data_IF_682476138892
#
_entry.id   IF_682476138892
#
_cell.length_a   1.000
_cell.length_b   1.000
_cell.length_c   1.000
_cell.angle_alpha   90.00
_cell.angle_beta   90.00
_cell.angle_gamma   90.00
#
_symmetry.space_group_name_H-M   'P 1'
#
loop_
_entity.id
_entity.type
_entity.pdbx_description
1 polymer ?
#
# COMPACT_ATOMS: atom_id res chain seq x y z
N UNK A 1 -10.20 7.61 -10.25
CA UNK A 1 -10.52 7.82 -11.69
C UNK A 1 -9.88 9.28 -12.16
N UNK A 2 -9.63 10.11 -11.51
CA UNK A 2 -8.43 11.37 -12.11
C UNK A 2 -7.09 11.09 -12.74
N UNK A 3 -6.92 9.60 -12.04
CA UNK A 3 -5.46 9.42 -13.16
C UNK A 3 -5.16 8.68 -14.47
N UNK A 4 -6.38 7.85 -14.52
CA UNK A 4 -5.88 7.69 -16.05
C UNK A 4 -6.47 8.76 -17.18
N UNK A 5 -7.17 9.21 -16.97
CA UNK A 5 -7.47 10.70 -18.28
C UNK A 5 -5.96 11.17 -18.00
N UNK A 6 -5.79 11.47 -16.73
CA UNK A 6 -4.37 12.41 -16.82
C UNK A 6 -3.08 11.63 -17.97
N UNK A 7 -2.69 10.25 -17.41
CA UNK A 7 -1.37 9.97 -18.37
C UNK A 7 -2.49 9.45 -20.09
N UNK A 8 -3.46 9.74 -20.24
CA UNK A 8 -4.02 9.50 -21.94
C UNK A 8 -3.50 10.98 -22.40
N UNK A 9 -3.79 12.16 -21.51
CA UNK A 9 -4.00 13.37 -21.98
C UNK A 9 -2.25 13.67 -21.63
N UNK A 10 -1.43 13.49 -20.69
CA UNK A 10 -0.04 14.58 -20.60
C UNK A 10 0.65 12.86 -21.71
N UNK A 11 0.73 12.43 -21.24
CA UNK A 11 1.86 10.74 -21.69
C UNK A 11 0.76 9.89 -23.08
N UNK A 12 0.66 10.68 -24.15
CA UNK A 12 -0.26 10.08 -25.37
C UNK A 12 0.30 8.76 -26.36
N UNK A 13 -0.28 7.81 -26.12
CA UNK A 13 0.23 6.96 -26.67
C UNK A 13 -0.19 6.54 -27.68
N UNK A 14 0.46 6.08 -28.83
CA UNK A 14 -0.28 5.25 -30.07
C UNK A 14 -1.30 3.82 -29.69
N UNK A 15 -0.84 3.53 -28.64
CA UNK A 15 -1.39 2.21 -28.14
C UNK A 15 -2.71 2.72 -26.82
N UNK A 16 -3.74 1.97 -26.99
CA UNK A 16 -4.69 2.15 -25.98
C UNK A 16 -4.25 1.56 -25.06
N UNK A 17 -3.95 2.18 -24.02
CA UNK A 17 -3.92 1.91 -22.49
C UNK A 17 -5.11 0.80 -21.89
N UNK A 18 -4.94 -0.20 -21.59
CA UNK A 18 -6.21 -0.90 -20.96
C UNK A 18 -5.39 -1.51 -19.59
N UNK A 19 -6.15 -1.53 -18.15
CA UNK A 19 -6.26 -1.13 -17.06
C UNK A 19 -6.89 -2.57 -16.09
N UNK A 20 -6.16 -2.91 -15.42
CA UNK A 20 -7.19 -4.42 -14.74
C UNK A 20 -6.35 -4.27 -13.41
N UNK A 21 -7.32 -4.00 -12.16
CA UNK A 21 -7.56 -4.30 -11.22
C UNK A 21 -7.75 -5.22 -10.44
N UNK A 22 -7.09 -5.73 -9.03
CA UNK A 22 -7.33 -6.97 -8.23
C UNK A 22 -7.35 -6.55 -6.99
N UNK A 23 -8.68 -7.42 -6.42
CA UNK A 23 -8.94 -7.04 -5.02
C UNK A 23 -9.19 -8.58 -4.09
N UNK A 24 -8.49 -8.69 -3.45
CA UNK A 24 -9.36 -10.04 -2.25
C UNK A 24 -10.89 -9.82 -2.36
N UNK A 25 -11.62 -8.91 -2.42
CA UNK A 25 -12.83 -8.34 -2.13
C UNK A 25 -13.16 -7.79 -3.51
N UNK A 26 -14.95 -7.65 -3.51
CA UNK A 26 -15.38 -7.20 -4.09
C UNK A 26 -16.03 -5.55 -3.22
N UNK A 27 -15.88 -5.65 -1.94
CA UNK A 27 -16.38 -4.52 -1.43
C UNK A 27 -16.05 -3.37 -1.59
N UNK A 28 -14.53 -3.08 -2.46
CA UNK A 28 -14.36 -1.91 -2.61
C UNK A 28 -14.14 -1.44 -4.48
N UNK A 29 -15.06 -2.90 -4.78
CA UNK A 29 -15.49 -2.20 -5.65
C UNK A 29 -16.66 -1.04 -6.22
N UNK A 30 -16.19 -0.47 -7.42
CA UNK A 30 -17.33 0.53 -7.39
C UNK A 30 -18.87 -0.01 -8.16
N UNK A 31 -19.69 0.38 -7.14
CA UNK A 31 -20.77 0.00 -7.66
C UNK A 31 -21.79 -0.02 -9.16
N UNK A 32 -21.33 1.23 -9.13
CA UNK A 32 -21.71 1.83 -10.88
C UNK A 32 -21.33 1.51 -11.72
N UNK A 33 -21.53 1.04 -13.03
CA UNK A 33 -21.29 0.13 -13.94
C UNK A 33 -20.07 1.61 -15.20
N UNK A 34 -20.05 2.70 -14.54
CA UNK A 34 -19.68 3.74 -15.71
C UNK A 34 -17.91 3.73 -15.86
N UNK A 35 -16.95 2.65 -15.46
CA UNK A 35 -16.07 2.27 -15.19
C UNK A 35 -15.65 1.35 -16.51
N UNK A 36 -16.22 1.51 -17.82
CA UNK A 36 -15.84 0.61 -18.81
C UNK A 36 -14.36 0.33 -18.80
N UNK A 37 -13.29 1.68 -18.37
CA UNK A 37 -12.09 1.70 -19.16
C UNK A 37 -10.99 0.82 -18.08
N UNK A 38 -11.88 0.03 -16.73
CA UNK A 38 -10.79 -0.37 -15.96
C UNK A 38 -11.41 -2.03 -15.78
N UNK A 39 -10.99 -3.17 -15.96
CA UNK A 39 -11.30 -4.68 -15.54
C UNK A 39 -11.06 -4.96 -14.48
N UNK A 40 -12.05 -5.02 -13.62
CA UNK A 40 -11.80 -5.70 -12.26
C UNK A 40 -12.06 -7.27 -11.89
N UNK A 41 -11.14 -7.65 -11.03
CA UNK A 41 -11.34 -9.02 -11.05
C UNK A 41 -11.05 -9.64 -9.09
N UNK A 42 -11.62 -10.57 -8.76
CA UNK A 42 -11.26 -10.99 -7.25
C UNK A 42 -9.89 -11.98 -7.66
N UNK A 43 -8.71 -11.68 -7.05
CA UNK A 43 -7.41 -12.66 -6.60
C UNK A 43 -7.09 -12.51 -5.31
N UNK A 44 -7.21 -13.40 -4.84
CA UNK A 44 -5.83 -13.26 -3.84
C UNK A 44 -4.48 -13.17 -4.45
N UNK A 45 -3.68 -12.26 -4.18
CA UNK A 45 -1.90 -12.15 -4.35
C UNK A 45 -1.26 -13.28 -3.58
N UNK A 46 -1.23 -14.06 -2.78
CA UNK A 46 -0.98 -15.46 -1.95
C UNK A 46 -0.73 -16.79 -3.16
N UNK A 47 -1.70 -16.31 -4.02
CA UNK A 47 -2.20 -17.23 -5.16
C UNK A 47 -1.50 -17.49 -6.30
N UNK A 48 -1.06 -18.07 -6.96
CA UNK A 48 -0.33 -18.13 -8.48
C UNK A 48 -1.53 -17.54 -9.58
N UNK A 49 -1.18 -16.64 -9.89
CA UNK A 49 -1.81 -15.83 -11.25
C UNK A 49 -2.40 -16.66 -12.08
N UNK A 50 -3.26 -17.17 -12.54
CA UNK A 50 -4.34 -17.91 -13.71
C UNK A 50 -3.65 -17.70 -15.16
N UNK A 51 -2.93 -18.93 -15.69
CA UNK A 51 -1.77 -18.87 -16.71
C UNK A 51 -2.34 -17.72 -17.53
N UNK A 52 -3.75 -17.73 -17.87
CA UNK A 52 -4.23 -16.88 -18.57
C UNK A 52 -3.80 -15.26 -19.01
N UNK A 53 -3.36 -14.87 -17.54
CA UNK A 53 -2.76 -13.82 -17.26
C UNK A 53 -1.49 -13.65 -17.81
N UNK A 54 -0.72 -15.04 -17.62
CA UNK A 54 0.98 -14.45 -17.54
C UNK A 54 1.18 -13.55 -19.05
N UNK A 55 1.84 -12.89 -18.87
CA UNK A 55 2.72 -11.93 -20.30
C UNK A 55 1.95 -11.19 -20.68
N UNK A 56 0.70 -10.71 -19.98
CA UNK A 56 -0.66 -9.88 -20.37
C UNK A 56 -0.23 -8.35 -20.16
N UNK A 57 0.81 -8.39 -18.50
CA UNK A 57 1.27 -6.50 -18.22
C UNK A 57 2.40 -6.41 -18.51
N UNK A 58 2.32 -4.90 -18.91
CA UNK A 58 3.55 -4.57 -18.90
C UNK A 58 4.51 -4.05 -18.41
N UNK A 59 3.41 -3.82 -17.22
CA UNK A 59 3.13 -2.96 -15.50
C UNK A 59 2.15 -3.49 -14.91
N UNK A 60 2.90 -4.13 -13.99
CA UNK A 60 2.10 -4.38 -12.43
C UNK A 60 2.70 -3.56 -11.35
N UNK A 61 1.80 -2.59 -11.09
CA UNK A 61 1.73 -1.76 -9.82
C UNK A 61 0.88 -2.29 -8.71
N UNK A 62 1.85 -2.40 -7.15
CA UNK A 62 1.22 -2.66 -6.26
C UNK A 62 1.43 -1.61 -5.50
N UNK A 63 0.46 -1.42 -4.39
CA UNK A 63 0.47 0.00 -3.86
C UNK A 63 -0.27 -0.71 -1.86
N UNK A 64 0.83 0.15 -0.80
CA UNK A 64 -0.17 -0.20 0.33
C UNK A 64 -0.10 -1.79 1.01
N UNK A 65 0.64 -2.69 0.64
CA UNK A 65 0.32 -3.60 1.82
C UNK A 65 0.97 -4.03 2.42
N UNK A 66 1.50 -3.37 3.35
CA UNK A 66 1.84 -3.01 5.03
C UNK A 66 0.69 -3.49 5.95
N UNK A 67 -0.03 -2.89 5.36
CA UNK A 67 -1.37 -3.65 6.48
C UNK A 67 -1.57 -4.99 6.14
N UNK A 68 -1.82 -5.62 4.59
CA UNK A 68 -2.21 -6.72 3.99
C UNK A 68 -1.72 -8.01 4.14
N UNK A 69 0.20 -7.68 4.53
CA UNK A 69 1.05 -8.96 4.41
C UNK A 69 1.89 -8.64 5.36
N UNK A 70 2.38 -10.35 6.12
CA UNK A 70 3.25 -10.18 6.96
C UNK A 70 4.46 -10.41 6.05
N UNK A 71 5.38 -9.78 7.10
CA UNK A 71 7.13 -10.24 6.06
C UNK A 71 7.17 -11.50 5.39
N UNK A 72 6.92 -12.50 6.04
CA UNK A 72 6.90 -13.78 5.30
C UNK A 72 6.59 -13.87 4.00
N UNK A 73 5.08 -13.04 3.35
CA UNK A 73 4.28 -13.34 2.26
C UNK A 73 4.75 -12.71 1.23
N UNK A 74 5.95 -12.07 1.51
CA UNK A 74 6.43 -10.76 0.38
C UNK A 74 7.16 -11.69 -0.68
N UNK A 75 7.84 -12.61 -0.46
CA UNK A 75 8.37 -13.33 -1.08
C UNK A 75 8.14 -14.21 -2.35
N UNK A 76 6.33 -14.83 -0.87
CA UNK A 76 5.48 -15.93 -2.27
C UNK A 76 4.84 -14.72 -3.01
N UNK A 77 4.47 -13.62 -2.44
CA UNK A 77 3.60 -12.44 -3.64
C UNK A 77 4.17 -11.75 -4.55
N UNK A 78 5.47 -11.52 -4.25
CA UNK A 78 6.18 -11.56 -5.18
C UNK A 78 6.73 -12.25 -6.26
N UNK A 79 6.80 -13.28 -5.97
CA UNK A 79 7.21 -14.76 -6.95
C UNK A 79 5.95 -14.65 -8.00
N UNK A 80 4.68 -14.79 -7.37
CA UNK A 80 3.27 -14.83 -7.97
C UNK A 80 3.00 -13.79 -9.47
N UNK A 81 3.74 -12.63 -8.65
CA UNK A 81 3.79 -11.57 -9.32
C UNK A 81 4.42 -11.65 -10.68
N UNK A 82 5.92 -12.49 -10.66
CA UNK A 82 6.93 -12.25 -11.23
C UNK A 82 6.20 -13.47 -12.50
N UNK A 83 5.54 -13.94 -12.05
CA UNK A 83 4.83 -14.89 -13.31
C UNK A 83 4.21 -14.19 -14.44
N UNK A 84 3.26 -12.98 -14.34
CA UNK A 84 3.05 -11.49 -15.04
C UNK A 84 3.29 -11.62 -16.32
N UNK A 85 5.08 -11.30 -16.26
CA UNK A 85 6.36 -11.08 -16.57
C UNK A 85 6.20 -9.30 -16.49
N UNK A 86 6.88 -8.60 -17.21
CA UNK A 86 7.38 -7.18 -17.53
C UNK A 86 7.72 -6.80 -16.34
N UNK A 87 7.37 -5.24 -15.92
CA UNK A 87 7.79 -4.87 -15.31
C UNK A 87 7.09 -4.72 -13.19
N UNK A 88 7.68 -4.28 -12.88
CA UNK A 88 7.02 -4.07 -11.27
C UNK A 88 7.26 -3.00 -10.47
N UNK A 89 6.53 -1.83 -9.88
CA UNK A 89 6.46 -0.89 -9.38
C UNK A 89 5.41 -1.21 -8.31
N UNK A 90 6.05 -0.81 -7.06
CA UNK A 90 5.79 -0.97 -5.76
C UNK A 90 5.98 0.19 -4.81
N UNK A 91 4.69 0.74 -4.76
CA UNK A 91 4.69 1.63 -3.55
C UNK A 91 4.17 1.51 -2.23
N UNK A 92 4.91 1.82 -1.15
CA UNK A 92 4.37 1.03 0.41
C UNK A 92 4.83 2.23 1.14
N UNK A 93 4.49 1.97 2.48
CA UNK A 93 5.01 2.67 3.56
C UNK A 93 7.22 2.53 3.94
N UNK A 94 7.72 3.37 3.75
CA UNK A 94 8.78 2.68 4.55
C UNK A 94 8.56 3.10 6.02
N UNK A 95 9.72 2.67 6.78
CA UNK A 95 9.36 2.58 8.66
C UNK A 95 9.25 4.55 8.66
N UNK A 96 9.73 5.47 7.68
CA UNK A 96 10.26 7.05 8.65
C UNK A 96 8.50 7.98 7.63
N UNK A 97 7.87 6.91 6.85
CA UNK A 97 6.91 7.65 6.59
C UNK A 97 6.22 8.96 7.05
N UNK A 98 6.20 9.27 8.32
CA UNK A 98 5.20 9.79 9.62
C UNK A 98 6.52 10.87 9.83
N UNK A 99 7.88 10.73 10.02
CA UNK A 99 8.54 11.64 10.63
C UNK A 99 8.79 13.12 9.46
N UNK A 100 8.26 13.75 9.55
CA UNK A 100 8.63 15.67 8.96
C UNK A 100 9.39 16.18 9.99
N UNK A 101 9.91 16.28 11.26
CA UNK A 101 10.91 17.40 11.17
C UNK A 101 11.80 16.02 11.98
N UNK A 102 13.09 16.93 11.53
CA UNK A 102 14.40 15.29 12.37
C UNK A 102 14.60 16.60 13.75
N UNK A 103 14.39 17.80 14.11
CA UNK A 103 14.59 18.22 15.76
C UNK A 103 13.62 17.96 16.42
N UNK A 104 11.98 17.98 16.11
CA UNK A 104 11.35 17.40 17.04
C UNK A 104 11.31 16.14 17.22
N UNK A 105 11.81 15.91 18.98
CA UNK A 105 11.27 14.77 19.26
C UNK A 105 9.91 14.56 19.37
N UNK A 106 9.21 13.48 18.42
CA UNK A 106 8.03 13.27 18.45
C UNK A 106 7.86 12.36 19.30
N UNK A 107 8.89 11.47 20.04
CA UNK A 107 8.16 11.31 21.37
C UNK A 107 7.85 11.80 22.73
N UNK A 108 7.80 12.94 22.71
CA UNK A 108 6.72 13.78 23.22
C UNK A 108 5.54 14.35 23.14
N UNK A 109 5.18 13.67 21.82
CA UNK A 109 3.76 13.89 21.44
C UNK A 109 2.61 12.82 22.28
N UNK A 110 1.62 13.22 22.84
CA UNK A 110 1.07 11.93 23.51
C UNK A 110 0.14 11.19 22.32
N UNK A 111 -0.26 11.93 21.40
CA UNK A 111 -0.54 11.31 19.91
C UNK A 111 0.50 10.12 19.16
N UNK A 112 1.75 10.52 19.27
CA UNK A 112 2.45 9.84 18.13
C UNK A 112 3.16 8.68 19.26
N UNK A 113 2.92 8.73 21.01
CA UNK A 113 2.95 7.34 21.59
C UNK A 113 2.02 6.43 21.28
N UNK A 114 0.48 6.90 21.13
CA UNK A 114 -0.30 5.77 21.02
C UNK A 114 -0.10 4.81 19.44
N UNK A 115 0.17 6.06 18.51
CA UNK A 115 0.83 5.77 16.78
C UNK A 115 1.77 4.23 16.98
N UNK A 116 2.85 4.93 18.26
CA UNK A 116 4.14 4.22 17.93
C UNK A 116 3.42 2.93 18.62
N UNK A 117 2.39 2.46 19.81
CA UNK A 117 2.11 1.32 20.22
C UNK A 117 1.39 0.80 18.65
N UNK A 118 0.50 1.30 18.58
CA UNK A 118 0.13 0.86 17.43
C UNK A 118 0.64 0.24 16.18
N UNK A 119 1.87 0.66 15.88
CA UNK A 119 2.44 0.08 14.97
C UNK A 119 4.06 -0.73 15.28
N UNK A 120 3.87 -0.54 16.76
CA UNK A 120 5.03 -1.59 17.70
C UNK A 120 3.93 -3.09 17.38
N UNK A 121 2.55 -2.78 17.87
CA UNK A 121 1.64 -3.92 18.01
C UNK A 121 1.08 -4.44 16.70
N UNK A 122 1.63 -4.16 15.55
CA UNK A 122 1.01 -3.85 13.88
C UNK A 122 2.41 -4.82 13.70
N UNK A 123 3.21 -4.36 14.15
CA UNK A 123 4.68 -5.15 13.49
C UNK A 123 4.87 -6.48 14.55
N UNK A 124 4.72 -6.41 15.40
CA UNK A 124 4.67 -7.77 16.53
C UNK A 124 3.79 -8.78 15.97
N UNK A 125 2.77 -8.61 15.32
CA UNK A 125 1.81 -9.25 14.88
C UNK A 125 2.42 -9.96 12.89
N UNK A 126 3.77 -9.25 12.69
CA UNK A 126 4.20 -10.03 11.57
C UNK A 126 4.11 -9.30 10.28
N UNK A 127 3.94 -8.11 10.11
CA UNK A 127 4.08 -7.04 8.99
C UNK A 127 5.73 -6.45 9.15
N UNK A 128 5.86 -6.59 7.99
CA UNK A 128 7.75 -5.93 7.74
C UNK A 128 7.69 -4.29 8.47
N UNK A 129 9.02 -4.56 8.86
CA UNK A 129 9.41 -3.37 9.64
C UNK A 129 9.78 -2.33 8.45
N UNK A 130 10.46 -3.08 7.15
CA UNK A 130 10.85 -1.82 6.29
C UNK A 130 10.70 -3.17 4.73
N UNK A 131 9.29 -2.52 4.66
CA UNK A 131 8.40 -3.24 3.56
C UNK A 131 9.20 -2.27 1.95
N UNK A 132 9.76 -1.50 1.87
CA UNK A 132 10.75 -1.05 0.49
C UNK A 132 11.73 -2.22 0.74
N UNK A 133 12.80 -2.46 1.85
CA UNK A 133 13.47 -3.33 1.79
C UNK A 133 13.28 -4.87 1.65
N UNK A 134 12.12 -5.27 2.12
CA UNK A 134 11.33 -6.57 2.16
C UNK A 134 11.35 -6.55 0.52
N UNK A 135 10.71 -5.94 -0.13
CA UNK A 135 9.86 -6.06 -1.48
C UNK A 135 11.65 -5.76 -2.54
N UNK A 136 12.62 -5.33 -2.05
CA UNK A 136 13.33 -5.45 -3.47
C UNK A 136 14.32 -6.63 -3.05
N UNK A 137 14.67 -7.54 -1.68
CA UNK A 137 15.41 -8.66 -1.66
C UNK A 137 14.15 -9.49 -2.32
N UNK A 138 12.79 -9.74 -2.04
CA UNK A 138 11.84 -10.51 -2.70
C UNK A 138 11.88 -9.87 -4.09
N UNK A 139 11.85 -9.75 -4.59
CA UNK A 139 11.96 -9.17 -6.68
C UNK A 139 13.67 -9.65 -6.66
N UNK A 140 14.50 -9.26 -6.29
CA UNK A 140 16.02 -9.76 -6.57
C UNK A 140 15.70 -11.68 -6.84
N UNK A 141 15.39 -12.24 -5.43
CA UNK A 141 14.88 -13.50 -5.51
C UNK A 141 13.87 -13.86 -6.72
N UNK A 142 13.10 -13.50 -6.77
CA UNK A 142 12.05 -13.57 -7.81
C UNK A 142 13.12 -13.54 -9.74
N UNK A 143 14.08 -13.10 -9.48
CA UNK A 143 14.55 -12.88 -10.61
C UNK A 143 14.30 -11.07 -11.54
N UNK A 144 13.58 -10.42 -10.84
CA UNK A 144 13.87 -9.17 -11.39
C UNK A 144 14.97 -8.38 -11.27
N UNK A 145 15.46 -7.60 -12.38
CA UNK A 145 16.38 -7.18 -13.08
C UNK A 145 16.20 -5.47 -12.72
N UNK A 146 17.48 -4.64 -12.94
CA UNK A 146 17.69 -3.19 -12.99
C UNK A 146 16.44 -2.67 -11.27
N UNK A 147 16.41 -2.98 -10.48
CA UNK A 147 15.75 -2.79 -9.74
C UNK A 147 16.44 -1.55 -9.07
N UNK A 148 15.70 -0.18 -9.07
CA UNK A 148 15.99 1.21 -8.12
C UNK A 148 14.82 1.41 -7.00
N UNK A 149 15.35 1.83 -5.86
CA UNK A 149 14.31 2.11 -4.78
C UNK A 149 14.81 3.96 -4.67
N UNK A 150 13.03 4.28 -4.85
CA UNK A 150 13.45 5.87 -4.31
C UNK A 150 12.34 6.50 -3.18
N UNK A 151 12.89 6.70 -2.12
CA UNK A 151 12.37 7.27 -0.98
C UNK A 151 11.94 8.76 -1.04
N UNK A 152 10.49 8.55 -1.28
CA UNK A 152 9.95 10.40 -0.90
C UNK A 152 10.10 10.22 0.62
N UNK A 153 10.44 11.15 1.11
CA UNK A 153 11.07 11.80 2.60
C UNK A 153 10.21 12.85 2.50
N UNK A 154 9.12 13.29 3.53
CA UNK A 154 8.37 14.37 3.39
C UNK A 154 9.50 14.94 5.12
N UNK A 155 10.44 14.82 5.23
CA UNK A 155 11.43 15.31 5.78
C UNK A 155 12.50 16.25 5.02
N UNK A 156 12.76 15.74 3.99
CA UNK A 156 13.50 16.45 3.39
C UNK A 156 13.05 17.74 2.31
N UNK A 157 11.38 18.08 2.86
CA UNK A 157 10.49 18.71 2.04
C UNK A 157 9.71 19.66 3.49
N UNK A 158 10.77 20.67 3.53
CA UNK A 158 10.51 21.35 4.64
C UNK A 158 9.21 22.24 5.01
N UNK A 159 8.92 22.96 3.26
CA UNK A 159 7.46 23.43 2.96
C UNK A 159 6.44 22.79 3.13
N UNK A 160 6.48 21.64 3.04
CA UNK A 160 5.40 20.58 3.32
C UNK A 160 5.40 19.95 4.74
N UNK A 161 5.50 20.31 5.74
CA UNK A 161 5.91 20.51 6.73
C UNK A 161 4.27 20.25 7.71
N UNK A 162 4.32 21.39 7.89
CA UNK A 162 3.18 22.04 8.25
C UNK A 162 1.90 21.42 7.77
N UNK A 163 1.56 20.84 6.61
CA UNK A 163 0.27 20.07 5.97
C UNK A 163 0.76 18.73 6.75
N UNK A 164 1.61 18.58 6.39
CA UNK A 164 1.37 16.81 6.69
C UNK A 164 1.65 16.40 8.06
N UNK A 165 1.61 17.39 9.05
CA UNK A 165 1.55 17.08 10.84
C UNK A 165 -0.30 17.18 10.48
N UNK A 166 -0.49 18.16 10.14
CA UNK A 166 -2.30 18.83 10.30
C UNK A 166 -2.88 17.52 9.85
N UNK A 167 -2.55 17.08 8.04
CA UNK A 167 -2.67 16.09 7.82
C UNK A 167 -2.89 14.45 8.82
N UNK A 168 -1.57 14.40 9.43
CA UNK A 168 -1.10 12.95 10.17
C UNK A 168 -1.91 13.37 11.60
N UNK A 169 -2.27 14.83 12.35
CA UNK A 169 -3.21 14.37 13.32
C UNK A 169 -4.73 14.01 13.18
N UNK A 170 -5.20 14.73 11.99
CA UNK A 170 -6.58 14.00 11.23
C UNK A 170 -7.28 12.45 10.92
N UNK A 171 -5.73 12.04 10.92
CA UNK A 171 -5.84 10.51 10.34
C UNK A 171 -5.77 9.68 10.99
N UNK A 172 -5.15 10.35 12.20
CA UNK A 172 -4.90 9.34 13.62
C UNK A 172 -6.56 9.59 14.35
N UNK A 173 -6.93 10.86 14.48
CA UNK A 173 -8.36 11.26 15.29
C UNK A 173 -9.03 10.42 14.80
N UNK A 174 -9.43 9.90 13.49
CA UNK A 174 -9.87 9.44 12.83
C UNK A 174 -10.14 7.73 12.76
N UNK A 175 -8.75 7.64 13.03
CA UNK A 175 -8.47 6.30 13.76
C UNK A 175 -8.97 5.32 14.50
N UNK A 176 -8.10 6.22 15.33
CA UNK A 176 -8.38 5.91 17.12
C UNK A 176 -9.64 5.89 17.60
N UNK A 177 -10.78 7.11 16.29
CA UNK A 177 -12.65 6.59 16.68
C UNK A 177 -13.39 5.58 16.40
N UNK A 178 -12.42 5.40 15.13
CA UNK A 178 -12.91 3.81 14.43
C UNK A 178 -12.71 2.46 15.28
N UNK A 179 -11.58 2.63 15.99
CA UNK A 179 -10.81 1.34 16.42
C UNK A 179 -11.75 1.22 17.86
N UNK A 180 -11.49 2.80 18.67
CA UNK A 180 -12.16 2.34 19.92
C UNK A 180 -13.62 1.88 20.13
N UNK A 181 -14.59 2.71 18.83
CA UNK A 181 -15.80 1.87 18.03
C UNK A 181 -16.00 0.32 18.26
N UNK A 182 -14.89 0.10 16.82
CA UNK A 182 -14.92 -1.49 17.49
C UNK A 182 -14.61 -2.08 18.14
N UNK A 183 -13.98 -1.76 19.16
CA UNK A 183 -13.45 -2.56 20.17
C UNK A 183 -14.95 -2.58 21.38
N UNK A 184 -15.31 -1.33 21.25
CA UNK A 184 -16.52 -1.36 22.10
C UNK A 184 -17.93 -2.21 21.54
N UNK A 185 -17.55 -2.18 20.02
CA UNK A 185 -19.31 -3.20 19.75
C UNK A 185 -18.60 -4.92 20.01
N UNK A 186 -16.94 -4.96 19.43
CA UNK A 186 -16.98 -5.82 20.02
C UNK A 186 -17.02 -6.74 21.64
N UNK A 187 -16.89 -5.95 22.52
CA UNK A 187 -17.21 -6.29 24.17
C UNK A 187 -18.32 -6.40 24.17
N UNK A 188 -19.29 -5.81 23.32
CA UNK A 188 -20.61 -5.46 23.74
C UNK A 188 -21.12 -7.22 23.26
N UNK A 189 -20.41 -8.00 22.56
CA UNK A 189 -20.93 -9.03 21.46
C UNK A 189 -20.46 -10.37 22.51
N UNK A 190 -19.38 -10.50 23.26
CA UNK A 190 -19.54 -11.41 24.16
C UNK A 190 -19.92 -11.29 25.33
N UNK A 191 -20.86 -10.21 25.77
CA UNK A 191 -21.64 -10.43 26.57
C UNK A 191 -23.13 -10.98 26.48
N UNK A 192 -23.12 -11.38 25.28
CA UNK A 192 -24.81 -12.41 25.00
C UNK A 192 -24.46 -14.06 25.13
#
# INVERSE_FOLDING_TARGET
MKYFKYLDTTYPTDNKRRYHDFDISDKQFPKDSSHDTIQLSLHNCLEPFPAERHGKYDLVHVRLMVAALKESDYKHVVANIAEQEGHLQWEDLGRSYFLTNPEKHYQELPSMNTLRLCIEGQINAGPSRDVPATVVEAAKSAGFTNISKYDFRIRDKPELWFKTEEWIDRVLESLTRIFLKRKRDAAGKDSD
#
